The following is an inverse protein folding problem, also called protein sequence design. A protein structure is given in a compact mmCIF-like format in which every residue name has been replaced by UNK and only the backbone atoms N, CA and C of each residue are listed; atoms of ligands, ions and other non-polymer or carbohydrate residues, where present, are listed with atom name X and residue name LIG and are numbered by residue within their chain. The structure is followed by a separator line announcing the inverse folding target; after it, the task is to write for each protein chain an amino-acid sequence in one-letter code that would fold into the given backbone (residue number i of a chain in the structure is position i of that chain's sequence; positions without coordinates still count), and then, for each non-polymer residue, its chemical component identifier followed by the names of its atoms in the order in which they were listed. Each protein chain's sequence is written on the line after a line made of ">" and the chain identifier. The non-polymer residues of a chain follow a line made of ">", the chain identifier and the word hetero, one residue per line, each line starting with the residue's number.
data_IF_710197071015
#
_entry.id   IF_710197071015
#
_cell.length_a   1.000
_cell.length_b   1.000
_cell.length_c   1.000
_cell.angle_alpha   90.00
_cell.angle_beta   90.00
_cell.angle_gamma   90.00
#
_symmetry.space_group_name_H-M   'P 1'
#
loop_
_entity.id
_entity.type
_entity.pdbx_description
1 polymer ?
#
# COMPACT_ATOMS: atom_id res chain seq x y z
N UNK A 1 -5.74 16.99 49.46
CA UNK A 1 -5.64 17.71 48.50
C UNK A 1 -5.08 17.65 47.43
N UNK A 2 -3.92 18.64 48.09
CA UNK A 2 -2.94 18.71 47.38
C UNK A 2 -2.18 17.72 46.74
N UNK A 3 -1.80 16.18 47.42
CA UNK A 3 -1.66 15.09 46.49
C UNK A 3 -1.54 14.24 46.21
N UNK A 4 -3.40 14.81 46.12
CA UNK A 4 -4.27 13.61 45.16
C UNK A 4 -4.12 14.59 43.80
N UNK A 5 -3.89 15.86 43.42
CA UNK A 5 -4.13 16.61 42.63
C UNK A 5 -2.29 16.08 41.63
N UNK A 6 -1.15 15.90 42.25
CA UNK A 6 0.25 16.07 42.10
C UNK A 6 0.20 14.54 41.42
N UNK A 7 -0.66 13.68 41.98
CA UNK A 7 -0.50 12.41 41.69
C UNK A 7 -1.26 12.30 40.29
N UNK A 8 -2.53 12.92 40.21
CA UNK A 8 -2.96 12.70 38.68
C UNK A 8 -2.46 13.70 37.67
N UNK A 9 -1.59 14.41 37.79
CA UNK A 9 -0.71 15.50 36.56
C UNK A 9 0.30 14.41 36.59
N UNK A 10 1.05 13.75 37.59
CA UNK A 10 1.82 13.01 37.11
C UNK A 10 1.18 11.62 35.75
N UNK A 11 0.41 10.93 36.72
CA UNK A 11 -0.12 10.37 35.79
C UNK A 11 -0.70 10.41 34.40
N UNK A 12 -1.18 11.60 34.50
CA UNK A 12 -1.09 12.61 32.72
C UNK A 12 -0.08 12.01 31.82
N UNK A 13 0.47 13.21 32.58
CA UNK A 13 1.96 13.38 32.05
C UNK A 13 2.69 12.11 31.64
N UNK A 14 2.43 10.94 31.73
CA UNK A 14 3.02 9.58 31.89
C UNK A 14 2.12 8.91 30.17
N UNK A 15 0.47 8.64 30.40
CA UNK A 15 -0.36 8.86 29.52
C UNK A 15 0.66 10.02 28.13
N UNK A 16 0.28 11.16 28.41
CA UNK A 16 0.71 11.92 27.16
C UNK A 16 1.93 11.79 26.90
N UNK A 17 3.25 10.73 27.28
CA UNK A 17 4.83 10.67 26.88
C UNK A 17 4.02 9.11 26.11
N UNK A 18 3.54 8.28 25.90
CA UNK A 18 3.37 7.31 25.90
C UNK A 18 1.59 7.58 24.35
N UNK A 19 1.33 8.25 24.52
CA UNK A 19 0.35 9.23 23.05
C UNK A 19 1.24 9.88 22.26
N UNK A 20 2.22 10.74 22.69
CA UNK A 20 3.22 11.04 21.57
C UNK A 20 3.81 9.67 20.85
N UNK A 21 4.93 8.96 21.70
CA UNK A 21 5.31 7.69 20.91
C UNK A 21 4.56 7.00 20.09
N UNK A 22 3.29 6.81 20.39
CA UNK A 22 2.22 6.14 19.53
C UNK A 22 1.96 6.79 18.70
N UNK A 23 1.90 8.06 18.49
CA UNK A 23 1.48 8.92 17.12
C UNK A 23 2.95 8.73 16.47
N UNK A 24 3.74 9.23 16.83
CA UNK A 24 5.40 8.99 16.22
C UNK A 24 5.25 7.60 15.28
N UNK A 25 4.95 6.73 16.06
CA UNK A 25 4.79 5.16 15.66
C UNK A 25 3.76 5.30 14.33
N UNK A 26 2.80 6.04 14.39
CA UNK A 26 2.15 5.55 13.52
C UNK A 26 2.20 6.76 12.43
N UNK A 27 2.43 7.60 12.30
CA UNK A 27 3.63 8.96 11.23
C UNK A 27 4.37 7.64 10.76
N UNK A 28 5.31 7.05 11.25
CA UNK A 28 6.43 6.30 10.33
C UNK A 28 6.43 5.31 10.26
N UNK A 29 5.51 4.64 10.55
CA UNK A 29 4.51 3.63 9.39
C UNK A 29 4.28 4.51 8.21
N UNK A 30 3.31 5.29 8.07
CA UNK A 30 2.79 6.23 6.82
C UNK A 30 3.97 6.56 6.31
N UNK A 31 5.32 7.24 6.71
CA UNK A 31 6.09 7.20 5.66
C UNK A 31 6.74 6.28 5.43
N UNK A 32 6.68 4.76 6.10
CA UNK A 32 7.00 3.99 5.67
C UNK A 32 6.73 3.46 4.13
N UNK A 33 4.82 3.54 4.36
CA UNK A 33 4.40 3.38 3.18
C UNK A 33 4.50 4.02 1.78
N UNK A 34 4.94 5.39 2.12
CA UNK A 34 5.27 6.15 1.42
C UNK A 34 6.25 5.68 0.58
N UNK A 35 7.20 5.53 1.02
CA UNK A 35 8.64 4.95 0.42
C UNK A 35 8.41 3.57 -0.06
N UNK A 36 8.09 2.66 0.38
CA UNK A 36 7.64 1.91 -0.26
C UNK A 36 6.67 1.59 -1.66
N UNK A 37 6.06 2.67 -1.65
CA UNK A 37 5.46 2.60 -3.10
C UNK A 37 6.18 3.62 -4.21
N UNK A 38 7.42 4.30 -3.81
CA UNK A 38 8.13 5.21 -4.33
C UNK A 38 8.99 3.81 -5.52
N UNK A 39 9.10 3.12 -4.22
CA UNK A 39 9.87 1.72 -4.56
C UNK A 39 9.50 1.05 -5.38
N UNK A 40 8.61 0.79 -5.27
CA UNK A 40 7.95 -0.36 -6.20
C UNK A 40 7.19 0.27 -7.07
N UNK A 41 7.03 1.53 -7.24
CA UNK A 41 7.01 2.20 -9.00
C UNK A 41 8.34 2.22 -9.41
N UNK A 42 9.45 2.57 -9.06
CA UNK A 42 10.28 2.25 -9.52
C UNK A 42 10.80 1.55 -10.30
N UNK A 43 10.62 0.51 -9.55
CA UNK A 43 10.95 -1.13 -10.14
C UNK A 43 10.28 -1.89 -10.88
N UNK A 44 8.91 -0.81 -11.11
CA UNK A 44 7.98 -1.73 -12.18
C UNK A 44 8.42 -0.68 -13.50
N UNK A 45 8.71 1.01 -13.86
CA UNK A 45 9.41 1.28 -14.38
C UNK A 45 10.51 0.73 -14.91
N UNK A 46 11.69 0.20 -14.30
CA UNK A 46 12.88 0.02 -14.56
C UNK A 46 12.52 -1.64 -15.12
N UNK A 47 11.79 -2.07 -14.62
CA UNK A 47 11.15 -3.73 -15.44
C UNK A 47 10.80 -3.54 -16.68
N UNK A 48 9.71 -2.03 -17.31
CA UNK A 48 9.03 -1.85 -18.26
C UNK A 48 10.31 -1.83 -19.37
N UNK A 49 11.00 -0.30 -18.94
CA UNK A 49 12.74 -0.07 -19.58
C UNK A 49 13.26 -0.96 -19.76
N UNK A 50 13.54 -1.88 -18.97
CA UNK A 50 14.39 -3.16 -19.44
C UNK A 50 13.24 -4.37 -20.12
N UNK A 51 12.72 -4.30 -20.30
CA UNK A 51 12.03 -5.50 -21.40
C UNK A 51 11.62 -4.63 -22.74
N UNK A 52 11.50 -3.28 -22.51
CA UNK A 52 11.90 -2.74 -24.22
C UNK A 52 12.86 -2.57 -24.25
N UNK A 53 13.93 -2.32 -23.52
CA UNK A 53 15.39 -2.46 -24.34
C UNK A 53 15.84 -3.82 -25.23
N UNK A 54 15.41 -5.17 -24.30
CA UNK A 54 16.01 -6.44 -24.53
C UNK A 54 14.74 -6.90 -25.71
N UNK A 55 13.74 -6.39 -25.96
CA UNK A 55 12.71 -6.64 -26.85
C UNK A 55 13.82 -6.00 -28.38
N UNK A 56 14.19 -5.21 -28.32
CA UNK A 56 15.00 -4.48 -29.89
C UNK A 56 16.03 -5.29 -30.58
N UNK A 57 16.81 -6.21 -29.61
CA UNK A 57 18.20 -6.94 -30.09
C UNK A 57 18.19 -8.20 -30.13
N UNK A 58 16.43 -8.84 -29.78
CA UNK A 58 16.28 -10.12 -29.86
C UNK A 58 14.57 -10.73 -30.61
N UNK A 59 14.90 -10.81 -31.46
CA UNK A 59 14.06 -11.29 -32.20
C UNK A 59 12.94 -12.90 -31.58
N UNK A 60 11.98 -12.41 -30.30
CA UNK A 60 11.48 -13.16 -29.20
C UNK A 60 12.49 -13.59 -28.80
N UNK A 61 13.44 -13.02 -27.60
CA UNK A 61 13.78 -13.88 -26.65
C UNK A 61 12.67 -13.87 -25.56
N UNK A 62 12.73 -15.14 -24.51
CA UNK A 62 12.40 -15.27 -23.48
C UNK A 62 11.90 -14.02 -22.29
N UNK A 63 11.14 -12.80 -22.66
CA UNK A 63 11.22 -11.64 -22.29
C UNK A 63 9.76 -11.93 -21.11
N UNK A 64 9.17 -12.76 -21.44
CA UNK A 64 7.75 -13.74 -20.53
C UNK A 64 8.23 -13.53 -19.26
N UNK A 65 9.83 -14.15 -18.38
CA UNK A 65 9.86 -14.54 -17.75
C UNK A 65 9.89 -12.71 -16.70
N UNK A 66 10.10 -11.84 -17.54
CA UNK A 66 10.59 -10.41 -16.80
C UNK A 66 9.30 -9.62 -16.84
N UNK A 67 8.48 -10.14 -17.70
CA UNK A 67 6.80 -9.86 -17.60
C UNK A 67 6.02 -10.16 -16.53
N UNK A 68 6.46 -11.47 -16.11
CA UNK A 68 5.95 -12.47 -14.69
C UNK A 68 6.67 -12.14 -13.63
N UNK A 69 7.69 -11.78 -14.07
CA UNK A 69 8.33 -11.22 -12.66
C UNK A 69 8.19 -9.67 -12.01
N UNK A 70 7.24 -8.92 -13.32
CA UNK A 70 6.51 -7.27 -13.20
C UNK A 70 5.21 -7.91 -12.56
N UNK A 71 4.31 -8.56 -13.07
CA UNK A 71 3.18 -9.07 -12.32
C UNK A 71 3.44 -9.44 -11.05
N UNK A 72 4.27 -10.18 -10.70
CA UNK A 72 4.54 -10.95 -8.98
C UNK A 72 4.56 -9.62 -8.50
N UNK A 73 5.71 -8.25 -8.76
CA UNK A 73 6.02 -7.57 -8.03
C UNK A 73 4.90 -6.70 -7.34
N UNK A 74 3.61 -6.16 -8.74
CA UNK A 74 2.72 -5.69 -8.78
C UNK A 74 1.51 -6.33 -7.53
N UNK A 75 1.76 -7.60 -7.89
CA UNK A 75 1.18 -8.64 -6.65
C UNK A 75 1.62 -8.25 -5.21
N UNK A 76 3.12 -8.40 -4.75
CA UNK A 76 3.50 -8.16 -3.81
C UNK A 76 3.23 -6.42 -3.12
N UNK A 77 2.94 -5.32 -4.22
CA UNK A 77 3.06 -3.99 -3.76
C UNK A 77 1.30 -3.95 -3.46
N UNK A 78 0.31 -4.74 -3.84
CA UNK A 78 -1.10 -4.74 -3.62
C UNK A 78 -1.25 -5.17 -2.31
N UNK A 79 0.10 -6.17 -1.69
CA UNK A 79 0.13 -6.84 -0.17
C UNK A 79 0.51 -5.71 0.09
N UNK A 80 1.90 -5.40 0.32
CA UNK A 80 2.28 -4.15 1.27
C UNK A 80 1.03 -2.77 1.19
N UNK A 81 0.65 -2.55 0.50
CA UNK A 81 -0.48 -1.16 0.58
C UNK A 81 -1.19 -2.03 1.53
N UNK A 82 -2.01 -2.80 1.57
CA UNK A 82 -3.20 -3.88 2.55
C UNK A 82 -2.50 -4.07 3.69
N UNK A 83 -1.47 -4.39 3.76
CA UNK A 83 -0.59 -4.51 4.77
C UNK A 83 -0.72 -3.34 5.74
N UNK A 84 0.11 -2.25 5.48
CA UNK A 84 0.13 -0.99 6.14
C UNK A 84 -1.01 -0.36 6.38
N UNK A 85 -2.03 -0.38 5.52
CA UNK A 85 -3.67 -0.07 5.63
C UNK A 85 -4.23 -0.34 7.14
N UNK A 86 -4.13 -1.87 7.15
CA UNK A 86 -4.28 -2.37 8.21
C UNK A 86 -3.79 -2.42 9.96
N UNK A 87 -2.34 -2.64 9.57
CA UNK A 87 -1.48 -2.04 10.73
C UNK A 87 -1.91 -0.14 10.80
N UNK A 88 -2.02 0.36 9.94
CA UNK A 88 -2.13 1.75 10.42
C UNK A 88 -3.51 2.39 11.53
N UNK A 89 -4.63 1.69 10.66
CA UNK A 89 -5.91 1.55 11.05
C UNK A 89 -5.98 0.79 12.30
N UNK A 90 -5.41 0.01 12.68
CA UNK A 90 -5.05 -1.17 14.56
C UNK A 90 -4.22 0.49 15.06
N UNK A 91 -3.08 0.94 14.70
CA UNK A 91 -2.25 1.93 15.55
C UNK A 91 -3.09 3.36 15.70
N UNK A 92 -4.09 3.37 14.75
CA UNK A 92 -4.58 4.78 15.20
C UNK A 92 -5.93 4.57 16.16
N UNK A 93 -6.59 3.15 16.09
CA UNK A 93 -7.40 2.63 17.26
C UNK A 93 -6.93 2.79 18.36
N UNK A 94 -5.96 2.05 18.32
CA UNK A 94 -5.16 2.32 20.02
C UNK A 94 -4.88 3.63 20.27
N UNK A 95 -4.29 4.62 19.59
CA UNK A 95 -4.17 6.34 19.70
C UNK A 95 -5.51 6.92 20.19
N UNK A 96 -6.78 6.49 19.71
CA UNK A 96 -7.78 6.84 20.25
C UNK A 96 -8.44 6.24 21.41
N UNK A 97 -8.59 4.92 21.64
CA UNK A 97 -8.35 5.00 22.53
C UNK A 97 -7.97 5.14 24.09
N UNK A 98 -6.93 5.72 23.58
CA UNK A 98 -6.23 5.96 24.89
C UNK A 98 -5.76 7.52 25.04
N UNK A 99 -6.97 8.51 24.17
CA UNK A 99 -6.97 9.59 24.02
C UNK A 99 -8.16 9.98 25.22
N UNK A 100 -8.93 8.84 25.43
CA UNK A 100 -9.71 8.57 26.68
C UNK A 100 -9.71 8.93 28.13
N UNK A 101 -8.16 9.05 28.53
CA UNK A 101 -7.45 9.12 29.18
C UNK A 101 -6.79 10.98 29.00
N UNK A 102 -6.96 10.83 28.20
CA UNK A 102 -6.21 12.76 27.89
C UNK A 102 -7.54 13.76 28.24
N UNK A 103 -7.08 14.56 28.29
CA UNK A 103 -8.20 15.97 28.49
C UNK A 103 -8.60 16.08 27.20
N UNK A 104 -7.65 15.91 26.21
CA UNK A 104 -8.57 16.15 24.63
C UNK A 104 -8.13 15.26 23.62
N UNK A 105 -8.97 14.88 23.20
CA UNK A 105 -8.77 13.57 22.13
C UNK A 105 -8.98 13.98 20.58
N UNK A 106 -8.01 14.59 19.93
CA UNK A 106 -7.92 15.23 18.97
C UNK A 106 -8.27 14.81 17.87
N UNK A 107 -7.66 13.42 17.42
CA UNK A 107 -7.82 12.39 16.98
C UNK A 107 -9.18 11.96 16.91
N UNK A 108 -10.05 11.60 17.91
CA UNK A 108 -11.29 10.94 17.85
C UNK A 108 -11.77 11.70 17.15
N UNK A 109 -11.88 13.84 17.50
CA UNK A 109 -13.06 14.34 17.08
C UNK A 109 -12.24 14.75 15.54
N UNK A 110 -11.02 14.00 15.26
CA UNK A 110 -10.67 14.22 14.12
C UNK A 110 -11.89 13.02 13.33
N UNK A 111 -11.72 12.20 13.29
CA UNK A 111 -12.30 10.93 13.32
C UNK A 111 -13.81 11.21 12.90
N UNK A 112 -14.72 12.01 13.88
CA UNK A 112 -16.20 12.20 14.08
C UNK A 112 -16.21 13.29 12.74
N UNK A 113 -15.45 14.23 12.86
CA UNK A 113 -15.69 14.89 11.46
C UNK A 113 -15.60 14.52 10.40
N UNK A 114 -14.46 13.51 10.22
CA UNK A 114 -14.64 12.47 8.51
C UNK A 114 -15.65 12.01 8.54
N UNK A 115 -16.26 11.74 9.62
CA UNK A 115 -17.75 10.66 9.56
C UNK A 115 -18.58 11.30 9.42
N UNK A 116 -18.60 12.58 9.78
CA UNK A 116 -20.15 13.62 10.27
C UNK A 116 -21.04 14.01 8.78
N UNK A 117 -22.26 13.99 9.40
CA UNK A 117 -23.29 14.57 8.17
C UNK A 117 -23.76 14.37 6.79
N UNK A 118 -22.36 13.77 6.03
CA UNK A 118 -22.23 13.49 4.56
C UNK A 118 -21.82 11.78 4.22
N UNK A 119 -21.11 11.47 5.05
CA UNK A 119 -20.19 10.37 4.75
C UNK A 119 -18.95 9.76 3.72
N UNK A 120 -19.53 11.24 2.82
CA UNK A 120 -18.60 11.28 1.61
C UNK A 120 -16.98 12.53 1.70
N UNK A 121 -17.29 12.57 2.60
CA UNK A 121 -15.58 13.53 2.42
C UNK A 121 -13.96 13.28 2.69
N UNK A 122 -13.93 11.54 3.04
CA UNK A 122 -12.65 11.63 2.99
C UNK A 122 -12.64 10.31 1.68
N UNK A 123 -12.13 10.31 0.75
CA UNK A 123 -11.73 9.04 0.08
C UNK A 123 -10.29 8.39 0.42
N UNK A 124 -10.18 7.00 1.23
CA UNK A 124 -9.10 6.77 1.70
C UNK A 124 -8.38 6.80 0.43
N UNK A 125 -6.87 7.54 0.91
CA UNK A 125 -5.83 7.27 0.23
C UNK A 125 -5.24 5.95 -0.35
N UNK A 126 -6.26 5.10 -0.40
CA UNK A 126 -5.66 3.54 -0.49
C UNK A 126 -6.26 3.21 -2.05
N UNK A 127 -7.30 4.15 -2.29
CA UNK A 127 -8.21 3.62 -3.29
C UNK A 127 -7.46 4.10 -4.07
N UNK A 128 -6.62 4.89 -4.62
CA UNK A 128 -5.72 5.66 -5.78
C UNK A 128 -4.60 4.73 -5.56
N UNK A 129 -4.00 4.84 -4.31
CA UNK A 129 -2.72 3.42 -4.16
C UNK A 129 -2.57 1.81 -5.26
N UNK A 130 -3.43 1.34 -4.37
CA UNK A 130 -4.47 0.02 -4.93
C UNK A 130 -4.36 0.27 -6.41
N UNK A 131 -4.82 1.45 -7.10
CA UNK A 131 -5.27 1.21 -8.35
C UNK A 131 -3.92 1.55 -9.85
N UNK A 132 -2.79 1.95 -8.91
CA UNK A 132 -1.46 2.19 -9.79
C UNK A 132 -0.79 0.82 -10.09
N UNK A 133 -0.40 -0.23 -8.80
CA UNK A 133 -0.40 -1.32 -9.26
C UNK A 133 -1.51 -2.09 -10.39
N UNK A 134 -2.74 -1.95 -10.28
CA UNK A 134 -3.40 -2.31 -11.39
C UNK A 134 -3.14 -1.79 -12.84
N UNK A 135 -2.90 -1.08 -12.73
CA UNK A 135 -2.63 0.13 -14.57
C UNK A 135 -0.80 -0.77 -14.76
N UNK A 136 -0.05 -1.35 -13.88
CA UNK A 136 1.39 -2.32 -13.83
C UNK A 136 1.40 -3.07 -14.45
N UNK A 137 -0.15 -4.24 -13.75
CA UNK A 137 -0.27 -5.54 -14.07
C UNK A 137 -0.91 -5.46 -15.57
N UNK A 138 -1.90 -4.33 -15.64
CA UNK A 138 -2.37 -4.57 -17.17
C UNK A 138 -1.31 -4.27 -18.23
N UNK A 139 -0.48 -3.44 -18.09
CA UNK A 139 0.96 -3.06 -19.05
C UNK A 139 1.88 -4.50 -18.88
N UNK A 140 2.11 -5.15 -18.01
CA UNK A 140 2.71 -6.22 -18.12
C UNK A 140 1.93 -7.55 -18.47
N UNK A 141 1.01 -7.53 -18.39
CA UNK A 141 0.00 -8.95 -19.10
C UNK A 141 0.20 -8.63 -20.67
N UNK A 142 0.02 -7.21 -21.07
CA UNK A 142 -0.05 -7.04 -22.73
C UNK A 142 1.15 -7.06 -23.15
N UNK A 143 2.37 -6.95 -22.13
CA UNK A 143 4.01 -7.37 -22.80
C UNK A 143 3.68 -9.08 -23.04
N UNK A 144 3.21 -9.49 -22.01
CA UNK A 144 3.63 -10.83 -21.29
C UNK A 144 2.24 -11.58 -23.11
N UNK A 145 1.67 -11.44 -23.02
CA UNK A 145 0.53 -11.39 -24.28
C UNK A 145 1.33 -11.26 -26.06
N UNK A 146 1.75 -10.00 -26.29
CA UNK A 146 2.73 -10.01 -27.49
C UNK A 146 3.62 -10.77 -27.55
N UNK A 147 4.51 -11.30 -26.70
CA UNK A 147 5.14 -12.18 -26.73
C UNK A 147 5.49 -13.56 -26.81
N UNK A 148 3.62 -14.04 -26.61
CA UNK A 148 3.78 -15.63 -26.76
C UNK A 148 3.17 -15.35 -28.27
N UNK A 149 3.56 -16.95 -29.18
CA UNK A 149 3.45 -16.69 -30.96
C UNK A 149 2.32 -17.69 -30.59
N UNK A 150 0.98 -16.68 -30.92
CA UNK A 150 -0.43 -17.29 -30.88
C UNK A 150 -0.35 -18.13 -32.11
N UNK A 151 -0.03 -18.19 -32.66
CA UNK A 151 0.12 -19.24 -34.02
C UNK A 151 0.56 -20.68 -33.63
N UNK A 152 1.58 -20.75 -33.17
CA UNK A 152 2.29 -22.02 -32.52
C UNK A 152 1.07 -22.56 -31.71
N UNK A 153 0.57 -21.63 -30.73
CA UNK A 153 0.08 -22.20 -29.47
C UNK A 153 -1.31 -22.87 -30.10
N UNK A 154 -2.40 -22.07 -31.11
CA UNK A 154 -3.40 -22.45 -31.60
C UNK A 154 -3.23 -23.63 -32.33
N UNK A 155 -2.45 -24.08 -33.67
CA UNK A 155 -1.57 -25.33 -34.19
C UNK A 155 -1.69 -26.12 -33.42
N UNK A 156 -1.03 -25.99 -32.17
CA UNK A 156 -0.88 -27.58 -30.72
C UNK A 156 -2.06 -27.37 -30.80
N UNK A 157 -3.19 -26.80 -30.39
CA UNK A 157 -3.91 -26.75 -29.73
C UNK A 157 -5.41 -27.74 -30.48
N UNK A 158 -5.11 -26.72 -31.79
CA UNK A 158 -5.99 -28.58 -32.80
C UNK A 158 -5.46 -29.65 -33.14
N UNK A 159 -3.84 -30.11 -32.87
CA UNK A 159 -3.24 -31.00 -33.12
C UNK A 159 -3.68 -32.32 -31.44
N UNK A 160 -4.16 -31.33 -30.20
CA UNK A 160 -4.55 -32.13 -29.21
C UNK A 160 -6.08 -32.47 -29.40
N UNK A 161 -6.85 -31.93 -29.80
CA UNK A 161 -8.15 -31.85 -29.88
C UNK A 161 -8.85 -32.59 -31.69
N UNK A 162 -7.88 -33.71 -32.40
CA UNK A 162 -7.95 -34.63 -32.95
C UNK A 162 -7.54 -35.86 -32.52
#
# INVERSE_FOLDING_TARGET
>A
MLESATTEHERTEEVLEIYKLLVEMADRVSQRRQSANSFYLTVNTAIIGATAYVARDTDGANTWAISLAGVAICILWIRAVLSYKSLNSAKFKVITELEGRLPVAAFKDEWEFLQGANGKRHTPFHKTEVLVPFVFISVHSAQFASTLPWQAIWEAGKLALC
#
